data_IF_824392117493
#
_entry.id   IF_824392117493
#
_cell.length_a   1.000
_cell.length_b   1.000
_cell.length_c   1.000
_cell.angle_alpha   90.00
_cell.angle_beta   90.00
_cell.angle_gamma   90.00
#
_symmetry.space_group_name_H-M   'P 1'
#
loop_
_entity.id
_entity.type
_entity.pdbx_description
1 polymer ?
#
# COMPACT_ATOMS: atom_id res chain seq x y z
N UNK A 1 21.50 -1.93 -37.65
CA UNK A 1 20.16 -1.55 -37.06
C UNK A 1 20.16 -2.44 -35.95
N UNK A 2 19.87 -3.13 -36.14
CA UNK A 2 19.22 -4.63 -35.15
C UNK A 2 20.08 -4.57 -33.79
N UNK A 3 21.17 -4.68 -33.90
CA UNK A 3 21.83 -4.52 -33.20
C UNK A 3 22.07 -3.59 -31.67
N UNK A 4 21.14 -2.35 -31.49
CA UNK A 4 20.88 -1.75 -31.00
C UNK A 4 19.71 -1.88 -30.23
N UNK A 5 19.01 -2.42 -31.00
CA UNK A 5 18.08 -3.05 -30.22
C UNK A 5 17.82 -3.74 -29.46
N UNK A 6 18.53 -5.20 -29.63
CA UNK A 6 19.00 -6.30 -28.48
C UNK A 6 19.79 -5.28 -27.62
N UNK A 7 20.52 -4.54 -27.01
CA UNK A 7 20.75 -3.67 -26.48
C UNK A 7 19.95 -2.91 -25.50
N UNK A 8 18.87 -2.56 -26.19
CA UNK A 8 17.84 -1.90 -25.74
C UNK A 8 16.80 -2.66 -25.16
N UNK A 9 16.86 -4.02 -25.60
CA UNK A 9 16.35 -5.13 -25.06
C UNK A 9 16.53 -5.49 -23.95
N UNK A 10 18.15 -5.68 -23.68
CA UNK A 10 18.75 -6.35 -22.28
C UNK A 10 18.15 -4.89 -21.26
N UNK A 11 18.29 -3.88 -21.46
CA UNK A 11 18.01 -2.76 -20.24
C UNK A 11 16.76 -2.73 -19.71
N UNK A 12 15.56 -2.78 -21.12
CA UNK A 12 14.37 -3.27 -20.84
C UNK A 12 14.13 -4.08 -20.06
N UNK A 13 14.66 -5.32 -19.67
CA UNK A 13 14.25 -6.60 -19.05
C UNK A 13 13.95 -5.82 -17.68
N UNK A 14 15.24 -4.96 -17.04
CA UNK A 14 15.46 -5.18 -15.69
C UNK A 14 13.86 -3.32 -15.27
N UNK A 15 14.14 -2.42 -16.26
CA UNK A 15 13.38 -2.06 -16.50
C UNK A 15 11.98 -2.06 -16.36
N UNK A 16 11.37 -3.38 -17.41
CA UNK A 16 10.23 -3.63 -16.82
C UNK A 16 9.70 -4.13 -15.78
N UNK A 17 10.29 -4.97 -15.21
CA UNK A 17 9.88 -5.32 -13.85
C UNK A 17 10.06 -4.10 -12.71
N UNK A 18 10.62 -3.45 -12.28
CA UNK A 18 10.50 -1.46 -11.94
C UNK A 18 9.42 -1.31 -12.58
N UNK A 19 9.58 -1.14 -13.58
CA UNK A 19 7.92 -0.28 -14.50
C UNK A 19 6.39 -1.24 -13.83
N UNK A 20 6.66 -2.22 -13.83
CA UNK A 20 5.74 -3.15 -13.86
C UNK A 20 5.05 -2.71 -12.33
N UNK A 21 6.37 -3.05 -11.61
CA UNK A 21 5.55 -2.76 -10.04
C UNK A 21 5.02 -1.53 -10.15
N UNK A 22 6.09 -0.20 -10.33
CA UNK A 22 5.27 1.40 -10.37
C UNK A 22 3.75 1.31 -11.16
N UNK A 23 3.80 0.89 -12.26
CA UNK A 23 2.36 0.87 -12.51
C UNK A 23 1.06 -0.01 -11.48
N UNK A 24 1.66 -1.03 -11.39
CA UNK A 24 0.67 -1.43 -10.17
C UNK A 24 0.38 -0.89 -8.90
N UNK A 25 1.68 0.02 -8.65
CA UNK A 25 1.33 1.44 -7.22
C UNK A 25 0.68 2.25 -7.47
N UNK A 26 0.64 2.52 -8.87
CA UNK A 26 0.05 3.60 -9.62
C UNK A 26 -1.52 3.38 -9.55
N UNK A 27 -1.96 2.04 -10.23
CA UNK A 27 -3.26 1.55 -9.73
C UNK A 27 -3.63 1.71 -8.58
N UNK A 28 -2.81 1.15 -7.76
CA UNK A 28 -3.71 1.26 -6.24
C UNK A 28 -4.11 2.72 -5.86
N UNK A 29 -2.67 3.62 -6.29
CA UNK A 29 -2.65 5.05 -6.28
C UNK A 29 -3.96 5.67 -6.09
N UNK A 30 -4.30 4.94 -7.61
CA UNK A 30 -5.37 5.70 -7.59
C UNK A 30 -6.50 5.32 -7.40
N UNK A 31 -6.84 4.44 -6.62
CA UNK A 31 -7.73 3.42 -5.94
C UNK A 31 -8.16 4.32 -4.45
N UNK A 32 -6.84 4.66 -3.74
CA UNK A 32 -6.94 5.53 -2.76
C UNK A 32 -7.22 6.70 -2.84
N UNK A 33 -6.56 7.44 -3.70
CA UNK A 33 -6.53 9.06 -4.37
C UNK A 33 -8.13 9.22 -4.32
N UNK A 34 -9.26 9.64 -3.09
CA UNK A 34 -10.31 10.20 -3.31
C UNK A 34 -10.15 11.41 -3.69
N UNK A 35 -9.34 12.28 -3.59
CA UNK A 35 -9.41 13.20 -3.76
C UNK A 35 -9.12 13.84 -5.01
N UNK A 36 -8.14 12.81 -5.70
CA UNK A 36 -8.04 12.91 -7.12
C UNK A 36 -6.57 14.11 -7.29
N UNK A 37 -5.78 14.45 -5.99
CA UNK A 37 -4.25 14.85 -6.45
C UNK A 37 -3.59 14.63 -6.59
N UNK A 38 -3.37 13.17 -6.67
CA UNK A 38 -2.08 12.56 -7.73
C UNK A 38 -1.29 11.65 -6.15
N UNK A 39 -1.58 11.81 -5.18
CA UNK A 39 -0.86 11.18 -4.21
C UNK A 39 -2.02 10.51 -3.02
N UNK A 40 -1.35 10.27 -2.16
CA UNK A 40 -2.11 9.85 -1.12
C UNK A 40 -1.50 10.32 0.45
N UNK A 41 -3.06 10.93 0.75
CA UNK A 41 -2.84 11.50 2.67
C UNK A 41 -2.70 9.96 3.57
N UNK A 42 -2.26 10.57 4.20
CA UNK A 42 -2.62 9.32 5.79
C UNK A 42 -3.87 8.91 5.58
N UNK A 43 -5.15 10.14 5.66
CA UNK A 43 -6.82 10.03 6.22
C UNK A 43 -6.72 8.65 5.27
N UNK A 44 -6.69 9.17 3.72
CA UNK A 44 -6.96 8.49 2.53
C UNK A 44 -5.97 6.59 2.48
N UNK A 45 -4.84 6.44 3.06
CA UNK A 45 -4.45 5.61 3.03
C UNK A 45 -5.06 4.51 4.30
N UNK A 46 -5.17 4.86 5.49
CA UNK A 46 -5.84 4.19 6.44
C UNK A 46 -7.86 4.24 6.57
N UNK A 47 -8.18 5.14 5.36
CA UNK A 47 -9.54 4.52 5.23
C UNK A 47 -9.43 3.44 4.08
N UNK A 48 -8.43 3.54 3.53
CA UNK A 48 -9.24 2.55 1.83
C UNK A 48 -8.52 1.62 2.66
N UNK A 49 -7.21 1.27 3.52
CA UNK A 49 -7.14 -0.10 4.38
C UNK A 49 -7.66 -0.67 5.15
N UNK A 50 -8.23 0.39 5.79
CA UNK A 50 -9.42 -0.40 7.06
C UNK A 50 -10.43 -0.92 6.28
N UNK A 51 -10.43 -0.60 4.70
CA UNK A 51 -11.49 -1.85 4.34
C UNK A 51 -10.99 -3.74 4.81
N UNK A 52 -9.61 -3.80 4.95
CA UNK A 52 -9.62 -5.05 5.49
C UNK A 52 -10.03 -5.36 6.68
N UNK A 53 -10.23 -4.55 8.05
CA UNK A 53 -10.35 -4.78 9.02
C UNK A 53 -11.78 -5.12 8.89
N UNK A 54 -12.51 -4.07 8.62
CA UNK A 54 -14.17 -4.25 8.15
C UNK A 54 -14.67 -5.87 7.47
N UNK A 55 -14.07 -6.21 6.50
CA UNK A 55 -13.73 -7.30 6.47
C UNK A 55 -13.86 -8.69 6.93
N UNK A 56 -12.77 -8.93 7.64
CA UNK A 56 -12.48 -9.56 8.97
C UNK A 56 -13.45 -9.26 10.07
N UNK A 57 -13.93 -8.30 10.36
CA UNK A 57 -14.82 -7.82 11.69
C UNK A 57 -16.23 -8.42 11.25
N UNK A 58 -16.29 -10.16 11.18
CA UNK A 58 -17.75 -10.29 10.82
C UNK A 58 -18.87 -9.91 11.73
N UNK A 59 -18.97 -9.84 13.05
CA UNK A 59 -19.73 -9.45 14.14
C UNK A 59 -19.76 -7.58 14.30
N UNK A 60 -18.67 -7.09 13.43
CA UNK A 60 -19.17 -4.95 13.64
C UNK A 60 -19.37 -4.90 14.99
N UNK A 61 -18.54 -5.39 15.84
CA UNK A 61 -18.53 -4.69 16.79
C UNK A 61 -16.99 -4.16 17.49
N UNK A 62 -16.27 -3.50 16.09
CA UNK A 62 -14.96 -2.40 16.12
C UNK A 62 -13.68 -3.44 16.59
N UNK A 63 -14.02 -4.88 17.14
CA UNK A 63 -12.68 -5.60 17.54
C UNK A 63 -12.61 -6.33 16.53
N UNK A 64 -11.51 -6.74 16.39
CA UNK A 64 -11.04 -8.12 15.53
C UNK A 64 -10.72 -9.00 16.87
N UNK A 65 -11.37 -9.79 16.74
CA UNK A 65 -11.13 -11.01 18.22
C UNK A 65 -9.90 -11.89 17.33
N UNK A 66 -9.48 -12.42 18.22
CA UNK A 66 -8.49 -13.94 17.56
C UNK A 66 -8.74 -14.52 16.57
N UNK A 67 -10.05 -15.14 16.46
CA UNK A 67 -10.74 -15.92 15.52
C UNK A 67 -11.16 -15.32 14.36
N UNK A 68 -11.76 -14.08 14.12
CA UNK A 68 -11.57 -12.77 13.04
C UNK A 68 -10.35 -12.56 12.41
N UNK A 69 -9.00 -13.24 12.96
CA UNK A 69 -7.71 -12.81 11.98
C UNK A 69 -7.09 -13.38 11.45
N UNK A 70 -6.62 -13.55 10.60
CA UNK A 70 -6.11 -14.27 9.35
C UNK A 70 -5.35 -15.61 10.06
N UNK A 71 -4.91 -16.40 10.67
CA UNK A 71 -4.55 -17.37 11.48
C UNK A 71 -5.43 -18.16 12.27
N UNK A 72 -6.41 -17.14 12.62
CA UNK A 72 -7.31 -17.96 13.85
C UNK A 72 -6.79 -17.37 15.00
N UNK A 73 -5.98 -17.23 15.36
CA UNK A 73 -4.91 -15.98 16.59
C UNK A 73 -4.60 -15.50 16.68
N UNK A 74 -3.66 -14.22 17.99
CA UNK A 74 -3.26 -13.48 18.02
C UNK A 74 -3.93 -12.55 18.93
N UNK A 75 -3.46 -11.22 19.20
CA UNK A 75 -4.51 -10.24 20.48
C UNK A 75 -5.70 -9.97 19.89
N UNK A 76 -6.93 -9.36 20.24
CA UNK A 76 -7.58 -8.93 19.76
C UNK A 76 -7.03 -7.31 19.45
N UNK A 77 -7.77 -6.50 18.36
CA UNK A 77 -7.00 -5.55 17.81
C UNK A 77 -8.01 -4.47 17.60
N UNK A 78 -7.95 -3.26 17.99
CA UNK A 78 -9.46 -2.20 17.91
C UNK A 78 -9.07 -1.73 16.74
N UNK A 79 -10.14 -1.06 16.04
CA UNK A 79 -10.08 -0.14 15.02
C UNK A 79 -8.94 1.07 14.68
N UNK A 80 -9.34 1.27 15.82
CA UNK A 80 -8.20 2.71 16.81
C UNK A 80 -6.55 1.80 16.70
N UNK A 81 -6.70 0.93 17.03
CA UNK A 81 -5.29 0.52 17.31
C UNK A 81 -5.05 0.03 15.88
N UNK A 82 -5.34 -0.18 14.63
CA UNK A 82 -5.00 -0.76 13.30
C UNK A 82 -4.78 0.51 12.80
N UNK A 83 -5.53 1.18 13.12
CA UNK A 83 -5.62 2.66 12.02
C UNK A 83 -3.96 3.37 12.67
N UNK A 84 -3.54 2.86 14.10
CA UNK A 84 -2.41 3.23 14.36
C UNK A 84 -1.13 2.40 13.74
N UNK A 85 -1.26 1.54 13.33
CA UNK A 85 -0.61 0.24 12.76
C UNK A 85 -0.18 0.94 11.31
N UNK A 86 -1.76 1.16 10.72
CA UNK A 86 -0.92 1.81 9.59
C UNK A 86 -0.60 3.25 9.10
N UNK A 87 -0.71 4.13 10.33
CA UNK A 87 0.14 5.12 10.25
C UNK A 87 1.50 5.22 10.76
N UNK A 88 1.76 3.91 11.23
CA UNK A 88 3.30 3.67 11.42
C UNK A 88 4.18 3.10 9.73
N UNK A 89 3.17 2.43 9.21
CA UNK A 89 3.67 1.95 8.13
C UNK A 89 3.50 2.68 6.91
N UNK A 90 2.80 3.58 6.66
CA UNK A 90 2.46 4.57 5.95
C UNK A 90 3.92 5.79 6.31
N UNK A 91 4.41 6.01 7.67
CA UNK A 91 5.32 7.16 8.17
C UNK A 91 6.70 6.48 7.61
N UNK A 92 7.02 5.25 7.65
CA UNK A 92 8.06 4.25 7.19
C UNK A 92 7.82 4.18 5.15
N UNK A 93 6.87 4.50 4.44
CA UNK A 93 6.65 4.52 3.14
C UNK A 93 7.16 5.41 2.89
N UNK A 94 6.64 6.84 3.77
CA UNK A 94 6.69 8.42 3.36
C UNK A 94 8.30 8.97 3.74
N UNK A 95 9.58 8.13 2.40
CA UNK A 95 10.89 8.58 2.94
C UNK A 95 11.06 9.69 2.40
N UNK A 96 10.49 10.77 2.04
CA UNK A 96 10.78 11.94 2.10
C UNK A 96 10.14 13.01 2.75
N UNK A 97 9.05 12.16 3.63
CA UNK A 97 7.95 12.49 4.95
C UNK A 97 7.81 13.83 4.88
N UNK A 98 6.71 14.33 3.07
CA UNK A 98 6.23 15.01 3.23
C UNK A 98 4.53 15.11 3.14
N UNK A 99 4.31 13.80 4.04
CA UNK A 99 3.00 13.56 4.36
C UNK A 99 2.26 13.06 3.54
N UNK A 100 2.64 12.82 2.53
CA UNK A 100 1.90 11.90 1.15
C UNK A 100 2.51 10.60 0.94
N UNK A 101 2.05 9.80 0.19
CA UNK A 101 3.12 8.76 -0.58
C UNK A 101 2.34 8.96 -2.14
N UNK A 102 3.83 8.65 -2.85
CA UNK A 102 3.44 8.89 -4.34
C UNK A 102 3.57 7.22 -4.77
N UNK A 103 3.34 6.96 -5.59
CA UNK A 103 3.64 5.64 -6.48
C UNK A 103 4.62 5.04 -6.79
N UNK A 104 5.45 5.94 -6.57
CA UNK A 104 7.10 5.51 -6.53
C UNK A 104 7.35 5.03 -4.72
N UNK A 105 6.80 5.54 -3.53
CA UNK A 105 6.74 5.17 -2.21
C UNK A 105 6.02 4.18 -1.98
N UNK A 106 4.87 3.88 -2.81
CA UNK A 106 3.89 2.56 -2.53
C UNK A 106 4.74 1.59 -3.33
N UNK A 107 5.41 1.70 -3.86
CA UNK A 107 6.18 0.40 -4.36
C UNK A 107 7.43 0.17 -3.86
N UNK A 108 7.90 0.67 -2.80
CA UNK A 108 9.33 0.69 -2.23
C UNK A 108 8.66 -0.02 -0.98
N UNK A 109 9.61 -1.17 -0.43
CA UNK A 109 9.30 -1.55 0.93
C UNK A 109 9.08 -1.27 1.78
N UNK A 110 8.71 -0.84 3.30
CA UNK A 110 8.54 -0.44 3.92
C UNK A 110 10.27 -0.62 4.67
N UNK A 111 10.18 0.76 5.68
CA UNK A 111 11.78 1.11 5.72
C UNK A 111 11.54 0.51 7.55
#
# INVERSE_FOLDING_TARGET
MRRAFALAVLAGGLSLAAAAQVQRSSDYLSKMDSDHDGRVSLLEYQDWLSYAFDGMDRNHDGVLSADEQPAGKGKPITRAAYRAQLAERFHKQDVNHDGFLSAKELAAPPQ
#
